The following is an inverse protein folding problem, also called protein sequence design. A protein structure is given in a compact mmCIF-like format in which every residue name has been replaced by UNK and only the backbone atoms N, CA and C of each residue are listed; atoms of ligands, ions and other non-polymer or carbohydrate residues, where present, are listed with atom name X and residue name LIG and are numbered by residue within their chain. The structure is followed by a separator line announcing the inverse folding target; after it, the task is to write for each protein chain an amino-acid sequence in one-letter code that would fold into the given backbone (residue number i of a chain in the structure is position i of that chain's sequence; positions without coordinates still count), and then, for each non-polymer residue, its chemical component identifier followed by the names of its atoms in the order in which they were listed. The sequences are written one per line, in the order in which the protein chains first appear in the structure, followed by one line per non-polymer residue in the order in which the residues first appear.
data_IF_617750943574
#
_entry.id   IF_617750943574
#
_cell.length_a   1.000
_cell.length_b   1.000
_cell.length_c   1.000
_cell.angle_alpha   90.00
_cell.angle_beta   90.00
_cell.angle_gamma   90.00
#
_symmetry.space_group_name_H-M   'P 1'
#
loop_
_entity.id
_entity.type
_entity.pdbx_description
1 polymer ?
#
# COMPACT_ATOMS: atom_id res chain seq x y z
N UNK A 1 3.15 8.48 12.33
CA UNK A 1 3.11 7.55 11.43
C UNK A 1 4.49 7.19 11.07
N UNK A 2 4.34 5.61 10.81
CA UNK A 2 6.02 5.20 10.57
C UNK A 2 5.48 4.79 8.88
N UNK A 3 6.77 5.38 8.17
CA UNK A 3 7.16 5.17 6.88
C UNK A 3 8.43 4.15 6.39
N UNK A 4 8.01 2.79 5.92
CA UNK A 4 9.00 1.81 5.11
C UNK A 4 9.04 1.72 4.12
N UNK A 5 10.31 1.69 3.70
CA UNK A 5 10.76 1.31 2.32
C UNK A 5 11.25 0.11 2.40
N UNK A 6 11.33 -0.29 0.96
CA UNK A 6 11.74 -1.70 0.82
C UNK A 6 10.68 -2.69 0.84
N UNK A 7 11.59 -4.08 1.00
CA UNK A 7 11.03 -5.26 0.56
C UNK A 7 10.72 -6.13 1.55
N UNK A 8 11.31 -6.06 2.55
CA UNK A 8 11.31 -6.83 3.79
C UNK A 8 11.00 -5.30 5.42
N UNK A 9 10.32 -5.87 5.85
CA UNK A 9 10.20 -4.96 7.19
C UNK A 9 11.36 -5.32 8.20
N UNK A 10 11.76 -4.44 9.30
CA UNK A 10 12.69 -4.71 10.19
C UNK A 10 12.69 -5.86 11.28
N UNK A 11 11.15 -5.83 11.69
CA UNK A 11 10.93 -6.97 12.33
C UNK A 11 9.11 -7.37 11.70
N UNK A 12 8.55 -8.43 11.89
CA UNK A 12 6.99 -8.59 11.86
C UNK A 12 6.55 -7.73 12.32
N UNK A 13 5.01 -7.49 12.19
CA UNK A 13 4.47 -7.13 12.73
C UNK A 13 3.09 -7.26 14.24
N UNK A 14 3.05 -7.03 14.69
CA UNK A 14 1.40 -7.53 15.70
C UNK A 14 0.38 -7.06 14.78
N UNK A 15 -0.45 -7.90 14.89
CA UNK A 15 -1.68 -8.01 13.92
C UNK A 15 -2.25 -7.05 13.77
N UNK A 16 -2.46 -6.84 11.80
CA UNK A 16 -2.43 -5.36 11.46
C UNK A 16 -3.67 -5.84 10.55
N UNK A 17 -4.60 -4.34 10.41
CA UNK A 17 -5.20 -4.45 9.31
C UNK A 17 -4.49 -3.82 8.18
N UNK A 18 -4.81 -3.95 6.99
CA UNK A 18 -3.91 -3.49 5.94
C UNK A 18 -4.84 -3.12 4.75
N UNK A 19 -4.38 -2.16 3.94
CA UNK A 19 -4.83 -1.77 2.45
C UNK A 19 -3.72 -1.64 1.73
N UNK A 20 -4.60 -2.12 0.27
CA UNK A 20 -3.15 -1.50 -0.68
C UNK A 20 -3.54 -0.95 -1.89
N UNK A 21 -3.22 0.25 -2.69
CA UNK A 21 -3.58 1.40 -3.30
C UNK A 21 -2.60 2.40 -3.87
N UNK A 22 -2.77 2.31 -4.60
CA UNK A 22 -1.94 3.17 -5.38
C UNK A 22 -2.09 4.82 -4.55
N UNK A 23 -3.34 5.19 -4.59
CA UNK A 23 -3.89 6.35 -3.74
C UNK A 23 -3.42 7.16 -4.22
N UNK A 24 -2.90 7.55 -5.95
CA UNK A 24 -3.04 9.05 -6.57
C UNK A 24 -3.80 9.92 -6.67
N UNK A 25 -3.65 10.88 -5.93
CA UNK A 25 -4.57 12.08 -5.77
C UNK A 25 -5.61 12.08 -4.81
N UNK A 26 -5.08 11.32 -3.71
CA UNK A 26 -6.13 11.09 -2.39
C UNK A 26 -7.54 12.02 -2.27
N UNK A 27 -8.05 11.34 -3.01
CA UNK A 27 -9.70 11.70 -3.57
C UNK A 27 -10.74 11.22 -2.56
N UNK A 28 -12.09 11.98 -2.13
CA UNK A 28 -12.91 11.55 -1.94
C UNK A 28 -13.06 9.81 -1.39
N UNK A 29 -13.33 8.84 -2.76
CA UNK A 29 -13.02 7.70 -2.93
C UNK A 29 -11.97 7.11 -1.53
N UNK A 30 -11.14 7.05 -1.45
CA UNK A 30 -9.54 7.08 -1.10
C UNK A 30 -9.66 7.19 0.89
N UNK A 31 -10.43 8.57 0.79
CA UNK A 31 -10.54 8.71 2.15
C UNK A 31 -11.74 7.98 2.59
N UNK A 32 -12.33 7.58 2.43
CA UNK A 32 -14.02 6.43 2.81
C UNK A 32 -13.42 4.80 2.64
N UNK A 33 -12.37 4.75 2.30
CA UNK A 33 -11.52 3.62 2.08
C UNK A 33 -10.79 3.74 3.47
N UNK A 34 -9.98 4.70 3.60
CA UNK A 34 -9.58 4.81 4.73
C UNK A 34 -9.86 4.94 5.86
N UNK A 35 -11.15 5.92 6.35
CA UNK A 35 -11.90 5.89 7.14
C UNK A 35 -12.26 4.68 7.71
N UNK A 36 -12.94 3.68 7.14
CA UNK A 36 -13.31 2.35 6.97
C UNK A 36 -12.21 1.57 7.89
N UNK A 37 -10.94 1.33 7.22
CA UNK A 37 -9.81 0.93 7.61
C UNK A 37 -9.54 1.24 9.01
N UNK A 38 -9.52 2.90 9.47
CA UNK A 38 -9.47 3.18 10.80
C UNK A 38 -10.20 2.67 11.64
N UNK A 39 -11.68 2.28 11.12
CA UNK A 39 -12.39 1.78 11.98
C UNK A 39 -12.22 0.87 12.18
N UNK A 40 -11.85 -0.24 11.08
CA UNK A 40 -12.11 -1.51 11.32
C UNK A 40 -10.65 -1.96 12.48
N UNK A 41 -9.35 -0.74 12.10
CA UNK A 41 -8.47 -1.71 12.39
C UNK A 41 -8.73 -0.88 14.31
N UNK A 42 -9.49 0.00 14.49
CA UNK A 42 -9.61 0.33 15.73
C UNK A 42 -10.66 -1.08 16.96
N UNK A 43 -11.85 -0.73 16.15
CA UNK A 43 -12.83 -1.90 16.63
C UNK A 43 -12.06 -3.34 16.36
N UNK A 44 -11.04 -3.59 15.92
CA UNK A 44 -10.48 -5.49 16.14
C UNK A 44 -9.19 -5.10 16.91
N UNK A 45 -8.34 -3.85 17.19
CA UNK A 45 -7.14 -3.67 18.28
C UNK A 45 -6.42 -3.95 16.71
N UNK A 46 -6.16 -3.40 16.07
CA UNK A 46 -4.98 -3.56 14.94
C UNK A 46 -4.36 -2.50 14.47
N UNK A 47 -2.97 -2.86 14.20
CA UNK A 47 -2.30 -1.65 13.47
C UNK A 47 -2.88 -1.61 12.34
N UNK A 48 -3.18 -0.39 11.97
CA UNK A 48 -3.56 0.24 10.34
C UNK A 48 -2.46 0.02 9.45
N UNK A 49 -2.17 -0.23 8.08
CA UNK A 49 -1.02 0.21 7.31
C UNK A 49 -1.67 0.13 6.14
N UNK A 50 -0.97 1.14 5.09
CA UNK A 50 -0.96 1.23 4.02
C UNK A 50 -0.33 0.59 3.32
N UNK A 51 -0.39 0.02 1.81
CA UNK A 51 0.80 -0.32 1.41
C UNK A 51 0.61 0.32 -0.21
N UNK A 52 1.59 1.21 -0.58
CA UNK A 52 1.59 1.82 -2.04
C UNK A 52 2.72 1.15 -2.62
N UNK A 53 3.40 1.27 -3.89
CA UNK A 53 3.86 0.74 -5.39
C UNK A 53 5.10 2.09 -5.55
N UNK A 54 6.69 2.27 -5.54
CA UNK A 54 7.32 3.02 -6.20
C UNK A 54 8.25 2.09 -6.62
N UNK A 55 8.01 2.67 -8.36
CA UNK A 55 7.01 2.76 -8.94
C UNK A 55 5.95 2.12 -8.75
N UNK A 56 4.51 3.06 -9.65
CA UNK A 56 3.27 2.00 -9.63
C UNK A 56 3.24 1.46 -10.70
N UNK A 57 1.99 -0.14 -10.64
CA UNK A 57 2.31 -1.13 -11.24
C UNK A 57 2.50 -0.42 -13.01
N UNK A 58 1.65 0.23 -13.31
CA UNK A 58 0.70 0.93 -14.48
C UNK A 58 2.56 1.40 -15.06
N UNK A 59 3.19 2.07 -14.14
CA UNK A 59 4.41 3.03 -14.60
C UNK A 59 5.29 1.65 -14.93
N UNK A 60 5.42 0.71 -14.28
CA UNK A 60 6.61 -0.08 -14.23
C UNK A 60 6.17 -0.68 -15.84
N UNK A 61 5.03 -1.59 -16.13
CA UNK A 61 5.01 -1.89 -17.40
C UNK A 61 5.00 -1.48 -18.46
N UNK A 62 4.64 -0.13 -18.20
CA UNK A 62 5.00 0.71 -19.13
C UNK A 62 6.55 1.13 -19.96
N UNK A 63 7.28 1.41 -19.24
CA UNK A 63 8.52 0.94 -19.11
C UNK A 63 9.23 -0.21 -19.62
N UNK A 64 9.06 -1.30 -19.24
CA UNK A 64 9.19 -2.75 -19.33
C UNK A 64 8.36 -2.65 -21.29
N UNK A 65 7.44 -2.27 -21.43
CA UNK A 65 6.69 -2.04 -22.82
C UNK A 65 7.38 -1.17 -23.69
N UNK A 66 8.41 -0.28 -23.12
CA UNK A 66 9.24 1.04 -24.22
C UNK A 66 7.55 1.99 -24.72
N UNK A 67 6.86 2.18 -23.57
CA UNK A 67 5.40 2.60 -24.03
C UNK A 67 5.20 4.03 -22.87
N UNK A 68 4.93 5.22 -23.75
CA UNK A 68 4.53 6.42 -22.86
C UNK A 68 4.41 6.53 -21.37
N UNK A 69 4.83 6.66 -20.62
CA UNK A 69 4.35 6.64 -19.47
C UNK A 69 3.20 7.24 -18.86
N UNK A 70 2.64 6.23 -17.95
CA UNK A 70 1.39 7.39 -17.75
C UNK A 70 1.51 8.45 -16.67
N UNK A 71 0.85 9.17 -16.72
CA UNK A 71 0.32 10.56 -15.76
C UNK A 71 0.00 10.21 -14.50
N UNK A 72 1.10 10.61 -13.86
CA UNK A 72 1.10 10.81 -12.33
C UNK A 72 0.33 11.79 -11.58
N UNK A 73 -0.89 11.90 -11.18
CA UNK A 73 -1.66 13.00 -10.51
C UNK A 73 -0.21 13.58 -9.17
N UNK A 74 -0.32 12.45 -8.67
CA UNK A 74 0.53 12.76 -7.21
C UNK A 74 1.80 12.31 -7.31
N UNK A 75 3.06 13.03 -6.83
CA UNK A 75 4.61 12.16 -6.63
C UNK A 75 4.20 11.87 -5.27
N UNK A 76 5.07 10.64 -5.07
CA UNK A 76 4.86 9.55 -3.76
C UNK A 76 5.30 10.59 -2.18
N UNK A 77 6.13 11.24 -2.43
CA UNK A 77 6.26 12.11 -0.96
C UNK A 77 5.01 13.26 -0.75
N UNK A 78 4.41 13.75 -1.90
CA UNK A 78 2.91 14.29 -1.46
C UNK A 78 2.18 13.57 -1.20
N UNK A 79 1.78 12.23 -1.30
CA UNK A 79 0.91 11.55 -1.04
C UNK A 79 1.22 10.40 0.13
N UNK A 80 2.46 10.67 0.62
CA UNK A 80 2.50 9.97 2.00
C UNK A 80 2.20 11.31 2.56
N UNK A 81 2.37 12.95 2.62
CA UNK A 81 2.15 13.81 3.28
C UNK A 81 0.35 13.53 3.30
N UNK A 82 -0.50 13.27 2.09
CA UNK A 82 -1.56 13.35 2.30
C UNK A 82 -2.44 11.93 3.40
N UNK A 83 -1.71 10.95 3.45
CA UNK A 83 -2.18 10.13 3.99
C UNK A 83 -1.89 10.14 5.02
N UNK A 84 -0.77 11.15 5.60
CA UNK A 84 -0.14 11.56 6.99
C UNK A 84 -1.83 12.27 7.79
N UNK A 85 -1.99 13.36 6.75
CA UNK A 85 -2.96 13.97 7.23
C UNK A 85 -4.62 13.50 7.46
N UNK A 86 -4.47 12.89 6.71
CA UNK A 86 -6.36 12.14 7.23
C UNK A 86 -6.24 11.58 8.40
N UNK A 87 -4.91 10.91 9.13
CA UNK A 87 -5.12 10.06 10.01
C UNK A 87 -5.16 8.91 10.63
N UNK A 88 -5.58 8.46 9.15
CA UNK A 88 -6.38 7.03 9.13
C UNK A 88 -5.30 6.04 9.10
N UNK A 89 -3.95 5.64 9.01
CA UNK A 89 -3.12 4.76 8.51
C UNK A 89 -1.84 4.95 9.64
N UNK A 90 -1.67 3.76 10.70
CA UNK A 90 -0.09 3.94 11.53
C UNK A 90 0.76 4.10 10.57
N UNK A 91 0.93 3.32 9.41
CA UNK A 91 2.17 3.32 9.18
C UNK A 91 1.68 3.34 7.62
N UNK A 92 2.81 4.09 7.13
CA UNK A 92 3.06 3.30 5.03
C UNK A 92 3.70 2.25 4.54
N UNK A 93 3.51 1.42 4.07
CA UNK A 93 5.04 0.86 3.78
C UNK A 93 4.84 0.95 2.20
N UNK A 94 6.28 1.61 1.67
CA UNK A 94 6.38 1.77 0.15
C UNK A 94 6.92 0.73 -0.27
N UNK A 95 6.57 -0.20 -1.13
CA UNK A 95 6.40 -1.46 -1.57
C UNK A 95 7.54 -1.03 -2.99
N UNK A 96 8.90 -1.68 -3.43
CA UNK A 96 9.23 -1.04 -4.52
C UNK A 96 8.59 -2.28 -6.01
N UNK A 97 8.14 -1.88 -6.80
CA UNK A 97 7.45 -2.52 -7.87
C UNK A 97 8.85 -2.98 -8.48
N UNK A 98 9.51 -4.13 -8.61
CA UNK A 98 10.79 -4.10 -9.86
C UNK A 98 10.13 -5.63 -10.43
N UNK A 99 11.28 -6.00 -11.20
CA UNK A 99 11.07 -7.64 -11.83
C UNK A 99 11.10 -8.45 -10.66
N UNK A 100 11.43 -8.62 -9.84
CA UNK A 100 11.22 -10.00 -8.87
C UNK A 100 9.99 -9.23 -7.94
N UNK A 101 9.62 -8.27 -7.89
CA UNK A 101 8.28 -8.28 -7.31
C UNK A 101 7.05 -8.78 -8.09
N UNK A 102 7.25 -7.96 -9.38
CA UNK A 102 6.16 -8.51 -10.08
C UNK A 102 6.52 -9.92 -10.72
N UNK A 103 7.26 -10.73 -10.75
CA UNK A 103 7.41 -11.99 -11.25
C UNK A 103 6.64 -12.96 -9.89
N UNK A 104 6.15 -12.49 -8.58
CA UNK A 104 5.64 -13.07 -7.71
C UNK A 104 4.32 -13.69 -7.80
N UNK A 105 4.11 -14.44 -7.63
CA UNK A 105 2.66 -14.86 -7.40
C UNK A 105 1.59 -14.45 -6.53
N UNK A 106 0.34 -14.01 -6.49
CA UNK A 106 -0.85 -13.90 -5.93
C UNK A 106 -0.34 -14.54 -4.30
N UNK A 107 -0.13 -15.64 -4.41
CA UNK A 107 0.39 -16.68 -3.21
C UNK A 107 1.14 -16.41 -2.35
N UNK A 108 2.60 -16.27 -3.36
CA UNK A 108 3.44 -15.84 -2.65
C UNK A 108 3.42 -14.26 -1.62
N UNK A 109 3.09 -13.43 -2.55
CA UNK A 109 2.43 -12.47 -1.92
C UNK A 109 1.59 -12.31 -0.55
N UNK A 110 0.34 -13.06 -0.88
CA UNK A 110 -0.29 -13.28 -0.05
C UNK A 110 0.33 -13.47 1.43
N UNK A 111 1.40 -14.81 1.21
CA UNK A 111 2.39 -15.82 2.49
C UNK A 111 3.19 -14.90 2.82
N UNK A 112 4.37 -13.87 1.74
CA UNK A 112 4.96 -13.48 2.53
C UNK A 112 5.01 -11.74 2.99
N UNK A 113 4.02 -11.12 2.38
CA UNK A 113 4.44 -10.13 2.61
C UNK A 113 2.50 -9.56 3.58
N UNK A 114 2.06 -10.17 3.12
CA UNK A 114 0.51 -10.13 4.18
C UNK A 114 0.65 -11.12 5.78
N UNK A 115 0.69 -12.09 5.10
CA UNK A 115 1.04 -12.71 6.47
C UNK A 115 2.28 -13.16 7.46
N UNK A 116 3.30 -13.40 6.78
CA UNK A 116 4.30 -13.27 7.86
C UNK A 116 4.82 -11.92 7.87
N UNK A 117 4.92 -10.92 7.06
CA UNK A 117 5.60 -9.41 7.73
C UNK A 117 4.75 -9.18 8.26
N UNK A 118 3.54 -8.60 7.89
CA UNK A 118 2.48 -7.82 8.26
C UNK A 118 1.31 -8.32 9.06
N UNK A 119 1.46 -9.83 9.25
CA UNK A 119 0.54 -10.31 10.12
C UNK A 119 -0.80 -10.35 10.04
N UNK A 120 -1.77 -9.77 8.77
CA UNK A 120 -2.85 -9.07 8.31
C UNK A 120 -4.16 -9.92 8.98
N UNK A 121 -4.70 -9.28 9.56
CA UNK A 121 -6.28 -10.46 9.64
C UNK A 121 -7.31 -9.11 9.35
N UNK A 122 -7.31 -7.96 8.34
CA UNK A 122 -8.39 -7.60 7.89
C UNK A 122 -7.69 -7.14 6.57
N UNK A 123 -8.53 -7.01 5.24
CA UNK A 123 -7.77 -6.33 4.40
C UNK A 123 -8.47 -5.95 3.32
N UNK A 124 -8.06 -4.96 2.95
CA UNK A 124 -9.47 -3.48 2.33
C UNK A 124 -8.05 -3.28 0.91
N UNK A 125 -9.08 -3.73 0.00
CA UNK A 125 -8.30 -3.97 -1.52
C UNK A 125 -8.68 -1.95 -1.96
N UNK A 126 -8.17 -0.85 -2.40
CA UNK A 126 -9.12 -0.25 -3.05
C UNK A 126 -9.31 -0.61 -4.43
N UNK A 127 -10.38 0.12 -5.41
CA UNK A 127 -10.71 -0.01 -6.71
C UNK A 127 -9.63 0.42 -7.75
N UNK A 128 -8.71 1.48 -7.36
CA UNK A 128 -7.68 1.68 -8.15
C UNK A 128 -6.49 0.70 -8.27
N UNK A 129 -6.63 -0.20 -7.41
CA UNK A 129 -5.77 -1.87 -7.72
C UNK A 129 -5.83 -2.44 -8.51
N UNK A 130 -5.56 -3.17 -9.09
CA UNK A 130 -6.32 -4.23 -10.13
C UNK A 130 -4.95 -4.56 -10.73
#
# INVERSE_FOLDING_TARGET
MNIWFGQQLPAPLSPSAVTIGNFDGVHTGHRHILQRLAREAQARQLHSVAIIFEPQPNEFFSRQANRPLPQRITPLRDKIQLLQQTGSVNSVWVQRFNPQFAAQTAEQFIQTILREQLNTRYLLIGDDFR
#
